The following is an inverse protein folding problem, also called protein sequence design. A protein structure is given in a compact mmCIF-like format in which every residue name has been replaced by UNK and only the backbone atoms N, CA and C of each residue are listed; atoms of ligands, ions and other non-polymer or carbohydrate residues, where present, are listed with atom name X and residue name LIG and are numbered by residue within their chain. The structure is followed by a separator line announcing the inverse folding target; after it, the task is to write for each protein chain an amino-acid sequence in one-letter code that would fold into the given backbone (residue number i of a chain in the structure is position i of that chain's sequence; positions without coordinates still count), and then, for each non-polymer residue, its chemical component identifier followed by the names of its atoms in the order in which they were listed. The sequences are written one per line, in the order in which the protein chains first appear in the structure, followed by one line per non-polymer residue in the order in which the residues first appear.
data_IF_404317293131
#
_entry.id   IF_404317293131
#
_cell.length_a   1.000
_cell.length_b   1.000
_cell.length_c   1.000
_cell.angle_alpha   90.00
_cell.angle_beta   90.00
_cell.angle_gamma   90.00
#
_symmetry.space_group_name_H-M   'P 1'
#
loop_
_entity.id
_entity.type
_entity.pdbx_description
1 polymer ?
#
# COMPACT_ATOMS: atom_id res chain seq x y z
N UNK A 1 -8.40 12.37 0.30
CA UNK A 1 -8.47 11.30 -0.51
C UNK A 1 -9.91 11.42 -0.85
N UNK A 2 -10.06 10.80 -2.33
CA UNK A 2 -11.42 10.67 -2.64
C UNK A 2 -12.34 9.83 -1.68
N UNK A 3 -13.47 9.93 -1.79
CA UNK A 3 -14.76 9.41 -0.97
C UNK A 3 -15.21 7.91 -1.64
N UNK A 4 -14.24 7.18 -2.34
CA UNK A 4 -14.76 5.64 -2.56
C UNK A 4 -12.81 5.30 -2.87
N UNK A 5 -12.68 4.70 -1.41
CA UNK A 5 -11.52 3.81 -1.11
C UNK A 5 -11.75 1.74 -1.66
N UNK A 6 -10.71 1.30 -1.55
CA UNK A 6 -11.46 0.18 -1.75
C UNK A 6 -9.83 -0.80 -1.30
N UNK A 7 -10.03 -1.81 -0.13
CA UNK A 7 -9.28 -3.08 0.38
C UNK A 7 -8.61 -3.78 -1.25
N UNK A 8 -7.31 -4.43 -1.64
CA UNK A 8 -6.87 -5.09 -2.25
C UNK A 8 -6.43 -6.16 -1.50
N UNK A 9 -6.89 -7.26 -2.01
CA UNK A 9 -6.23 -8.47 -1.61
C UNK A 9 -6.17 -9.46 -2.50
N UNK A 10 -5.31 -10.83 -2.64
CA UNK A 10 -5.47 -11.63 -3.69
C UNK A 10 -6.84 -12.40 -3.81
N UNK A 11 -7.74 -12.60 -4.50
CA UNK A 11 -8.34 -13.64 -4.42
C UNK A 11 -8.33 -14.94 -5.44
N UNK A 12 -8.27 -15.91 -4.57
CA UNK A 12 -8.09 -17.09 -4.92
C UNK A 12 -9.01 -17.45 -5.58
N UNK A 13 -9.08 -17.75 -7.05
CA UNK A 13 -10.30 -17.38 -8.15
C UNK A 13 -10.19 -18.84 -8.94
N UNK A 14 -11.39 -19.19 -8.39
CA UNK A 14 -11.98 -20.55 -9.35
C UNK A 14 -13.13 -20.11 -9.82
N UNK A 15 -13.87 -19.08 -9.21
CA UNK A 15 -15.24 -18.31 -9.68
C UNK A 15 -14.33 -16.75 -10.00
N UNK A 16 -15.41 -16.35 -10.48
CA UNK A 16 -15.43 -14.59 -11.27
C UNK A 16 -16.51 -14.34 -10.46
N UNK A 17 -15.27 -13.40 -9.61
CA UNK A 17 -16.40 -12.54 -8.39
C UNK A 17 -17.24 -11.19 -8.84
N UNK A 18 -18.43 -11.47 -9.30
CA UNK A 18 -19.07 -10.06 -9.61
C UNK A 18 -19.27 -8.75 -8.84
N UNK A 19 -18.34 -8.91 -7.64
CA UNK A 19 -18.89 -7.82 -6.08
C UNK A 19 -18.10 -6.38 -6.42
N UNK A 20 -18.48 -5.68 -6.44
CA UNK A 20 -18.37 -4.05 -6.54
C UNK A 20 -16.52 -3.94 -5.34
N UNK A 21 -15.76 -3.69 -6.15
CA UNK A 21 -14.39 -3.88 -5.48
C UNK A 21 -14.58 -2.49 -4.30
N UNK A 22 -15.64 -1.50 -4.40
CA UNK A 22 -15.86 -0.79 -3.10
C UNK A 22 -16.36 -1.49 -2.05
N UNK A 23 -17.35 -2.50 -2.09
CA UNK A 23 -17.91 -2.67 -1.06
C UNK A 23 -16.69 -3.83 -0.41
N UNK A 24 -15.21 -4.58 -0.87
CA UNK A 24 -14.70 -5.02 -0.35
C UNK A 24 -13.99 -4.88 0.86
N UNK A 25 -14.25 -5.86 1.86
CA UNK A 25 -14.15 -5.68 3.48
C UNK A 25 -12.61 -5.65 3.20
N UNK A 26 -11.85 -5.32 4.60
CA UNK A 26 -10.28 -5.23 4.68
C UNK A 26 -10.23 -7.12 5.91
N UNK A 27 -9.59 -8.35 4.50
CA UNK A 27 -9.79 -9.72 5.42
C UNK A 27 -8.67 -9.40 6.00
N UNK A 28 -8.95 -10.44 7.19
CA UNK A 28 -7.58 -10.75 8.11
C UNK A 28 -6.10 -11.24 7.65
N UNK A 29 -6.05 -11.99 6.32
CA UNK A 29 -5.02 -12.00 5.65
C UNK A 29 -3.83 -10.94 5.13
N UNK A 30 -5.03 -9.43 4.87
CA UNK A 30 -4.83 -8.77 4.42
C UNK A 30 -4.12 -7.91 5.48
N UNK A 31 -4.65 -7.42 6.22
CA UNK A 31 -4.69 -7.30 8.00
C UNK A 31 -3.16 -7.47 8.64
N UNK A 32 -2.99 -9.21 8.16
CA UNK A 32 -1.61 -9.70 9.06
C UNK A 32 -0.38 -10.13 8.23
N UNK A 33 -0.76 -9.13 6.91
CA UNK A 33 0.02 -9.80 5.87
C UNK A 33 1.94 -8.84 5.78
N UNK A 34 2.59 -8.60 5.25
CA UNK A 34 3.42 -8.02 5.22
C UNK A 34 3.30 -6.33 4.77
N UNK A 35 2.76 -6.63 4.02
CA UNK A 35 1.78 -5.26 3.34
C UNK A 35 0.44 -5.08 2.97
N UNK A 36 -0.68 -4.25 3.47
CA UNK A 36 -2.05 -3.50 3.13
C UNK A 36 -1.74 -2.73 1.63
N UNK A 37 -2.59 -2.91 1.06
CA UNK A 37 -2.74 -2.52 -0.39
C UNK A 37 -4.25 -1.64 -0.12
N UNK A 38 -4.35 0.04 -0.53
CA UNK A 38 -5.62 0.71 -0.23
C UNK A 38 -5.65 1.48 -1.89
N UNK A 39 -6.67 0.61 -3.18
CA UNK A 39 -6.81 1.51 -4.11
C UNK A 39 -7.70 2.79 -3.55
N UNK A 40 -7.86 3.70 -4.12
CA UNK A 40 -8.23 4.80 -4.26
C UNK A 40 -9.21 5.84 -5.98
N UNK A 41 -9.87 5.68 -6.06
CA UNK A 41 -10.60 6.59 -7.16
C UNK A 41 -10.24 7.61 -7.46
N UNK A 42 -10.63 7.99 -8.85
CA UNK A 42 -10.55 9.20 -9.54
C UNK A 42 -11.69 10.20 -9.16
N UNK A 43 -11.58 11.66 -8.36
CA UNK A 43 -12.49 12.64 -8.28
C UNK A 43 -12.54 13.65 -9.14
N UNK A 44 -14.07 13.20 -9.75
CA UNK A 44 -14.65 13.87 -10.27
C UNK A 44 -15.39 15.13 -10.11
N UNK A 45 -15.22 16.56 -10.41
CA UNK A 45 -16.33 17.58 -10.38
C UNK A 45 -17.11 17.96 -11.52
N UNK A 46 -18.20 18.28 -11.12
CA UNK A 46 -19.37 18.82 -12.44
C UNK A 46 -18.79 20.82 -12.33
N UNK A 47 -18.04 21.26 -13.26
CA UNK A 47 -18.63 22.82 -13.49
C UNK A 47 -19.54 23.32 -13.58
N UNK A 48 -19.67 24.96 -13.40
CA UNK A 48 -20.93 25.77 -14.04
C UNK A 48 -21.32 24.95 -15.22
N UNK A 49 -20.69 24.82 -16.00
CA UNK A 49 -20.99 24.77 -18.16
C UNK A 49 -21.23 22.87 -18.08
N UNK A 50 -21.08 22.02 -16.98
CA UNK A 50 -21.36 20.70 -17.19
C UNK A 50 -20.49 20.23 -17.61
N UNK A 51 -18.80 20.62 -17.47
CA UNK A 51 -18.32 19.88 -17.75
C UNK A 51 -17.55 19.59 -16.71
N UNK A 52 -17.12 17.76 -17.25
CA UNK A 52 -16.59 17.36 -16.30
C UNK A 52 -14.98 17.43 -15.99
N UNK A 53 -14.54 17.74 -14.44
CA UNK A 53 -13.42 18.31 -14.09
C UNK A 53 -13.07 17.09 -13.39
N UNK A 54 -11.39 16.67 -13.51
CA UNK A 54 -10.73 15.63 -12.55
C UNK A 54 -10.09 16.48 -11.86
N UNK A 55 -10.66 16.32 -10.26
CA UNK A 55 -9.99 16.95 -9.46
C UNK A 55 -8.74 16.04 -8.54
N UNK A 56 -8.37 15.03 -8.85
CA UNK A 56 -8.14 14.32 -8.70
C UNK A 56 -7.78 12.62 -9.11
N UNK A 57 -6.50 11.68 -9.48
CA UNK A 57 -7.15 11.03 -9.92
C UNK A 57 -6.94 9.68 -8.85
N UNK A 58 -7.19 8.20 -10.01
CA UNK A 58 -7.00 7.46 -9.13
C UNK A 58 -5.35 6.54 -9.07
N UNK A 59 -5.35 5.91 -7.70
CA UNK A 59 -4.41 5.56 -7.30
C UNK A 59 -3.77 4.72 -6.35
N UNK A 60 -2.60 4.08 -5.70
CA UNK A 60 -2.60 3.04 -4.98
C UNK A 60 -2.10 3.82 -3.36
N UNK A 61 -2.55 3.20 -2.07
CA UNK A 61 -1.58 3.68 -1.01
C UNK A 61 -1.12 1.84 -0.41
N UNK A 62 -0.02 1.54 -0.15
CA UNK A 62 0.99 0.93 0.18
C UNK A 62 1.16 1.05 1.49
N UNK A 63 0.93 0.39 2.22
CA UNK A 63 1.38 0.31 3.95
C UNK A 63 2.43 -0.95 3.97
N UNK A 64 3.62 -0.68 3.97
CA UNK A 64 4.54 -2.00 4.13
C UNK A 64 5.21 -1.69 5.52
N UNK A 65 5.12 -3.15 6.51
CA UNK A 65 4.78 -3.37 7.32
C UNK A 65 6.38 -4.37 7.87
N UNK A 66 7.42 -4.40 6.74
CA UNK A 66 8.42 -5.12 7.03
C UNK A 66 9.79 -4.04 7.37
N UNK A 67 10.38 -4.30 8.01
CA UNK A 67 11.58 -3.18 8.27
C UNK A 67 12.76 -2.89 6.86
N UNK A 68 12.20 -3.65 5.62
CA UNK A 68 12.93 -2.98 4.72
C UNK A 68 14.46 -3.22 4.74
N UNK A 69 15.08 -4.33 5.55
CA UNK A 69 16.43 -4.18 5.64
C UNK A 69 17.71 -4.75 4.57
N UNK A 70 16.91 -5.39 3.93
CA UNK A 70 17.19 -6.53 2.10
C UNK A 70 16.25 -5.61 1.55
N UNK A 71 17.39 -6.20 0.35
CA UNK A 71 16.80 -6.01 -0.72
C UNK A 71 15.61 -6.77 -1.66
N UNK A 72 15.54 -8.10 -1.51
CA UNK A 72 14.50 -8.86 -1.86
C UNK A 72 13.34 -9.11 -1.20
N UNK A 73 13.11 -8.32 -0.26
CA UNK A 73 11.58 -8.30 0.20
C UNK A 73 11.07 -7.46 -0.88
N UNK A 74 11.95 -6.18 -1.51
CA UNK A 74 11.57 -5.43 -2.00
C UNK A 74 10.97 -6.15 -3.63
N UNK A 75 11.81 -6.60 -3.70
CA UNK A 75 11.57 -7.12 -5.22
C UNK A 75 10.18 -8.41 -4.85
N UNK A 76 10.20 -9.03 -3.99
CA UNK A 76 8.71 -9.75 -3.68
C UNK A 76 7.67 -8.82 -3.34
N UNK A 77 7.59 -7.79 -2.93
CA UNK A 77 6.37 -6.15 -2.78
C UNK A 77 6.23 -5.81 -4.80
N UNK A 78 7.62 -5.97 -5.73
CA UNK A 78 7.19 -5.51 -6.50
C UNK A 78 6.93 -6.62 -7.92
N UNK A 79 7.27 -7.90 -7.87
CA UNK A 79 6.97 -9.16 -8.26
C UNK A 79 4.98 -9.62 -8.16
N UNK A 80 4.42 -8.91 -6.85
CA UNK A 80 3.23 -9.31 -6.57
C UNK A 80 2.44 -8.35 -6.96
N UNK A 81 3.09 -6.86 -7.05
CA UNK A 81 2.37 -5.69 -7.80
C UNK A 81 2.01 -5.90 -9.14
N UNK A 82 2.80 -6.63 -9.87
CA UNK A 82 3.45 -6.85 -11.18
C UNK A 82 2.48 -7.96 -11.50
N UNK A 83 2.01 -9.20 -10.94
CA UNK A 83 1.28 -10.13 -11.00
C UNK A 83 -0.24 -9.94 -10.65
N UNK A 84 -0.50 -9.00 -9.96
CA UNK A 84 -1.89 -8.49 -9.77
C UNK A 84 -2.11 -7.34 -10.43
N UNK A 85 -1.52 -7.08 -11.95
CA UNK A 85 -1.52 -5.89 -12.50
C UNK A 85 -1.63 -4.77 -11.93
N UNK A 86 -1.21 -4.72 -10.99
CA UNK A 86 -1.74 -3.16 -9.69
C UNK A 86 -0.53 -2.02 -10.83
N UNK A 87 0.65 -2.67 -11.48
CA UNK A 87 1.57 -1.78 -11.75
C UNK A 87 1.29 -1.04 -13.04
N UNK A 88 0.41 0.28 -13.34
CA UNK A 88 -0.81 0.66 -14.68
C UNK A 88 0.28 2.00 -14.99
N UNK A 89 -0.13 2.17 -16.23
CA UNK A 89 0.65 3.39 -16.73
C UNK A 89 -0.56 4.61 -16.08
N UNK A 90 0.29 5.75 -15.61
CA UNK A 90 -0.46 6.78 -15.27
C UNK A 90 -0.91 6.70 -14.17
N UNK A 91 -1.16 5.28 -13.30
CA UNK A 91 -1.86 5.39 -11.65
C UNK A 91 -0.34 5.36 -10.90
N UNK A 92 -0.63 6.13 -9.78
CA UNK A 92 0.74 6.69 -8.90
C UNK A 92 0.53 5.48 -8.00
N UNK A 93 1.69 4.76 -7.63
CA UNK A 93 1.45 3.84 -6.27
C UNK A 93 2.71 4.72 -5.21
N UNK A 94 2.12 4.72 -3.83
CA UNK A 94 2.48 5.40 -3.05
C UNK A 94 2.66 4.47 -2.30
N UNK A 95 4.17 4.00 -1.19
CA UNK A 95 4.38 3.35 -0.68
C UNK A 95 4.62 3.76 0.78
N UNK A 96 4.70 3.58 1.86
CA UNK A 96 4.49 4.15 3.21
C UNK A 96 5.22 2.93 4.15
N UNK A 97 6.45 3.10 4.79
CA UNK A 97 6.88 2.22 5.46
C UNK A 97 6.08 2.70 7.22
N UNK A 98 5.52 1.55 7.30
CA UNK A 98 4.99 1.76 8.61
C UNK A 98 5.41 0.92 9.51
N UNK A 99 6.51 0.08 9.54
CA UNK A 99 7.29 -0.14 10.41
C UNK A 99 7.94 0.74 11.26
N UNK A 100 7.89 0.76 12.84
CA UNK A 100 8.65 1.54 13.54
C UNK A 100 9.92 1.35 13.54
N UNK A 101 10.62 -0.01 13.41
CA UNK A 101 11.94 -0.05 13.31
C UNK A 101 12.45 -0.02 11.74
N UNK A 102 11.63 0.77 10.80
CA UNK A 102 12.26 0.11 9.57
C UNK A 102 13.33 0.96 9.28
N UNK A 103 13.69 0.15 8.30
CA UNK A 103 15.84 1.28 8.15
C UNK A 103 15.88 2.00 7.81
N UNK A 104 16.68 2.70 7.96
CA UNK A 104 17.24 4.07 7.62
C UNK A 104 17.81 4.00 5.97
N UNK A 105 17.63 2.85 5.64
CA UNK A 105 18.28 2.03 4.24
C UNK A 105 17.09 1.73 3.45
N UNK A 106 16.06 1.55 4.08
CA UNK A 106 14.70 1.25 3.33
C UNK A 106 14.19 1.74 1.95
N UNK A 107 14.29 3.25 2.12
CA UNK A 107 14.06 4.03 0.44
C UNK A 107 15.04 3.70 -0.23
N UNK A 108 16.53 3.59 0.04
CA UNK A 108 17.30 3.23 -1.15
C UNK A 108 17.79 1.42 -1.56
N UNK A 109 17.53 0.88 -0.16
CA UNK A 109 16.90 -0.36 -0.70
C UNK A 109 15.84 -0.92 -1.60
N UNK A 110 14.66 0.22 -1.74
CA UNK A 110 13.71 -0.41 -2.47
C UNK A 110 14.26 0.51 -3.52
N UNK A 111 14.20 1.57 -4.07
CA UNK A 111 15.00 2.33 -5.18
C UNK A 111 15.91 0.96 -5.46
N UNK A 112 16.87 0.45 -5.20
CA UNK A 112 18.01 -0.31 -5.61
C UNK A 112 17.30 -1.67 -6.81
N UNK A 113 15.91 -1.83 -5.71
CA UNK A 113 14.84 -3.26 -6.27
C UNK A 113 14.24 -2.75 -7.08
N UNK A 114 13.65 -1.57 -7.27
CA UNK A 114 12.82 -0.69 -8.51
C UNK A 114 13.37 -0.69 -9.63
N UNK A 115 14.91 -0.25 -9.61
CA UNK A 115 15.29 -0.17 -10.85
C UNK A 115 15.81 -1.68 -11.30
N UNK A 116 16.47 -2.38 -10.43
CA UNK A 116 16.54 -3.99 -10.82
C UNK A 116 15.53 -4.99 -11.80
N UNK A 117 14.56 -5.02 -10.62
CA UNK A 117 13.29 -5.38 -10.90
C UNK A 117 12.70 -4.91 -12.53
N UNK A 118 13.50 -3.39 -12.56
CA UNK A 118 13.02 -3.04 -14.24
C UNK A 118 13.98 -3.62 -15.24
N UNK A 119 14.58 -3.73 -14.81
CA UNK A 119 15.96 -4.14 -15.85
C UNK A 119 15.50 -5.56 -15.99
N UNK A 120 15.57 -6.36 -14.99
CA UNK A 120 15.49 -7.82 -14.83
C UNK A 120 14.22 -8.62 -15.17
N UNK A 121 12.96 -7.95 -14.88
CA UNK A 121 11.56 -8.65 -15.43
C UNK A 121 10.91 -7.69 -16.57
N UNK A 122 11.42 -6.48 -16.92
CA UNK A 122 10.25 -5.84 -17.36
C UNK A 122 11.49 -5.35 -19.07
N UNK A 123 12.79 -5.41 -18.61
CA UNK A 123 13.81 -5.15 -19.61
C UNK A 123 14.02 -4.22 -20.43
N UNK A 124 13.20 -3.21 -20.26
CA UNK A 124 13.69 -1.65 -20.59
C UNK A 124 12.45 -0.66 -19.65
N UNK A 125 13.49 0.55 -19.48
CA UNK A 125 13.22 1.45 -18.50
C UNK A 125 11.88 2.13 -18.99
N UNK A 126 11.09 2.09 -18.13
CA UNK A 126 9.63 2.55 -18.05
C UNK A 126 9.12 3.24 -17.42
N UNK A 127 8.07 4.41 -17.29
CA UNK A 127 7.98 5.69 -16.80
C UNK A 127 6.51 5.67 -16.03
N UNK A 128 6.24 3.79 -16.04
CA UNK A 128 5.48 3.61 -15.11
C UNK A 128 6.09 3.69 -13.57
N UNK A 129 7.26 3.00 -13.91
CA UNK A 129 8.12 3.13 -12.07
C UNK A 129 8.60 4.35 -11.52
N UNK A 130 8.01 5.22 -12.31
CA UNK A 130 8.60 7.07 -11.77
C UNK A 130 7.38 7.35 -11.06
N UNK A 131 6.54 6.98 -11.33
CA UNK A 131 5.00 7.02 -10.78
C UNK A 131 4.85 5.72 -9.37
N UNK A 132 6.06 5.40 -8.88
CA UNK A 132 6.28 4.47 -7.83
C UNK A 132 7.00 5.46 -6.69
N UNK A 133 6.50 5.41 -5.84
CA UNK A 133 7.33 6.22 -4.34
C UNK A 133 7.23 5.82 -3.37
N UNK A 134 8.21 6.05 -2.65
CA UNK A 134 8.45 5.25 -1.25
C UNK A 134 8.45 6.21 -0.36
N UNK A 135 8.03 6.57 1.11
CA UNK A 135 8.60 7.48 2.20
C UNK A 135 8.18 6.66 3.58
N UNK A 136 8.85 7.14 4.43
CA UNK A 136 8.50 6.85 5.75
C UNK A 136 6.96 7.22 6.11
N UNK A 137 6.04 6.41 6.94
CA UNK A 137 4.83 7.15 8.05
C UNK A 137 5.78 8.08 8.63
N UNK A 138 5.15 9.69 9.06
CA UNK A 138 5.53 10.18 10.28
C UNK A 138 4.77 9.99 11.43
N UNK A 139 3.46 9.74 11.17
CA UNK A 139 3.07 9.99 12.67
C UNK A 139 2.79 8.03 13.50
N UNK A 140 3.24 8.24 14.18
CA UNK A 140 3.13 6.49 15.07
C UNK A 140 2.30 7.12 16.62
N UNK A 141 1.00 7.16 16.54
CA UNK A 141 -0.05 6.98 17.40
C UNK A 141 0.30 5.82 18.48
N UNK A 142 0.24 6.00 19.75
CA UNK A 142 -0.03 4.88 20.40
C UNK A 142 -0.78 4.74 21.52
N UNK A 143 -2.26 4.48 21.00
CA UNK A 143 -3.24 4.43 22.11
C UNK A 143 -3.18 3.45 22.89
N UNK A 144 -3.28 3.49 24.12
CA UNK A 144 -3.17 2.21 25.22
C UNK A 144 -4.56 2.24 25.78
N UNK A 145 -5.64 0.63 25.59
CA UNK A 145 -6.40 0.67 26.56
C UNK A 145 -5.99 0.90 28.58
N UNK A 146 -6.72 2.01 29.33
CA UNK A 146 -6.78 2.28 30.36
C UNK A 146 -6.78 1.29 31.01
N UNK A 147 -7.88 0.35 30.86
CA UNK A 147 -8.72 -0.64 31.65
C UNK A 147 -6.88 -2.49 31.44
N UNK A 148 -6.64 -2.27 30.11
CA UNK A 148 -5.71 -3.22 30.23
C UNK A 148 -4.26 -2.78 30.95
N UNK A 149 -3.91 -1.85 30.74
CA UNK A 149 -2.86 -1.31 31.67
C UNK A 149 -3.07 -1.69 33.27
N UNK A 150 -3.97 -1.09 33.65
CA UNK A 150 -4.31 -1.37 35.05
C UNK A 150 -4.61 -2.65 35.22
N UNK A 151 -4.60 -3.95 35.07
CA UNK A 151 -4.84 -5.21 34.97
C UNK A 151 -3.66 -5.87 34.92
N UNK A 152 -2.61 -5.64 34.33
CA UNK A 152 -0.80 -5.45 34.38
C UNK A 152 -0.17 -5.35 35.19
N UNK A 153 -0.41 -3.50 35.63
CA UNK A 153 0.24 -3.33 36.79
C UNK A 153 -0.39 -4.28 38.30
N UNK A 154 -1.83 -4.74 38.26
CA UNK A 154 -2.56 -5.39 39.91
C UNK A 154 -1.75 -6.59 39.65
N UNK A 155 -1.42 -7.43 38.60
CA UNK A 155 -0.40 -8.70 38.53
C UNK A 155 1.07 -8.64 39.12
N UNK A 156 1.47 -7.64 38.52
CA UNK A 156 2.76 -7.33 38.95
C UNK A 156 3.10 -6.85 40.44
N UNK A 157 1.97 -6.53 41.05
CA UNK A 157 1.97 -6.19 42.68
C UNK A 157 2.17 -7.21 43.37
N UNK A 158 1.90 -9.05 42.81
CA UNK A 158 1.27 -9.63 43.72
C UNK A 158 2.72 -11.11 43.40
#
# INVERSE_FOLDING_TARGET
MGNKYFFHYPQLVEFRNNNDKFLNPATIEMLSGPFIIIGYDEINNIDNNYNIIRLHGKGYYIYYREKGETYEEFIYLLDFLDKFQLIETGVPIKIKFANRKASNLAISNFNNAKERFQHDVWGKQSSVFDLITADFCELFTQEFSTEQIGWERAESET
#
